data_IF_937390310098
#
_entry.id   IF_937390310098
#
_cell.length_a   1.000
_cell.length_b   1.000
_cell.length_c   1.000
_cell.angle_alpha   90.00
_cell.angle_beta   90.00
_cell.angle_gamma   90.00
#
_symmetry.space_group_name_H-M   'P 1'
#
loop_
_entity.id
_entity.type
_entity.pdbx_description
1 polymer ?
#
# COMPACT_ATOMS: atom_id res chain seq x y z
N UNK A 1 -13.85 9.63 36.20
CA UNK A 1 -13.77 9.55 34.88
C UNK A 1 -14.54 10.71 34.39
N UNK A 2 -14.18 11.98 34.20
CA UNK A 2 -15.07 12.95 33.64
C UNK A 2 -15.54 12.39 32.31
N UNK A 3 -16.83 12.83 31.90
CA UNK A 3 -17.14 12.61 30.51
C UNK A 3 -16.12 13.13 29.07
N UNK A 4 -15.65 13.86 29.05
CA UNK A 4 -14.17 14.26 28.24
C UNK A 4 -13.57 13.06 28.37
N UNK A 5 -12.82 12.89 29.36
CA UNK A 5 -11.66 11.69 29.11
C UNK A 5 -12.14 10.34 28.74
N UNK A 6 -13.36 9.99 29.43
CA UNK A 6 -13.23 8.72 28.37
C UNK A 6 -13.81 8.97 26.92
N UNK A 7 -13.94 10.02 26.74
CA UNK A 7 -14.48 10.38 25.03
C UNK A 7 -13.19 10.47 24.53
N UNK A 8 -12.29 11.13 24.87
CA UNK A 8 -10.58 11.60 24.63
C UNK A 8 -10.05 10.08 24.74
N UNK A 9 -10.14 9.15 25.82
CA UNK A 9 -9.85 7.89 25.13
C UNK A 9 -10.39 6.82 23.99
N UNK A 10 -11.80 6.91 24.14
CA UNK A 10 -11.79 6.32 22.82
C UNK A 10 -11.54 6.82 21.81
N UNK A 11 -11.53 8.34 21.31
CA UNK A 11 -10.65 8.56 20.03
C UNK A 11 -9.23 8.19 19.94
N UNK A 12 -8.34 8.09 20.65
CA UNK A 12 -7.41 7.53 21.45
C UNK A 12 -7.31 5.75 20.93
N UNK A 13 -8.29 5.54 21.02
CA UNK A 13 -8.06 3.95 20.97
C UNK A 13 -8.55 3.48 19.53
N UNK A 14 -9.90 4.48 18.98
CA UNK A 14 -9.82 4.47 17.59
C UNK A 14 -9.06 4.90 16.55
N UNK A 15 -8.06 5.58 16.81
CA UNK A 15 -6.59 6.22 15.81
C UNK A 15 -6.00 4.87 16.18
N UNK A 16 -5.33 4.43 17.55
CA UNK A 16 -4.50 2.93 17.32
C UNK A 16 -5.09 1.60 16.87
N UNK A 17 -6.63 1.47 16.83
CA UNK A 17 -7.31 0.59 15.73
C UNK A 17 -7.19 0.42 14.52
N UNK A 18 -7.46 1.94 14.11
CA UNK A 18 -7.74 1.96 12.57
C UNK A 18 -6.19 1.76 11.90
N UNK A 19 -5.05 2.35 12.76
CA UNK A 19 -3.59 2.59 12.00
C UNK A 19 -3.86 0.82 12.48
N UNK A 20 -3.77 0.00 13.03
CA UNK A 20 -3.48 -1.42 13.05
C UNK A 20 -4.01 -1.96 11.92
N UNK A 21 -5.32 -2.08 11.83
CA UNK A 21 -5.95 -2.21 10.77
C UNK A 21 -5.10 -1.66 9.55
N UNK A 22 -5.66 -0.70 9.29
CA UNK A 22 -4.50 -0.07 8.04
C UNK A 22 -3.10 -0.72 7.57
N UNK A 23 -2.57 -0.67 8.58
CA UNK A 23 -0.94 -1.18 8.58
C UNK A 23 -1.27 -2.33 8.25
N UNK A 24 -2.04 -3.56 8.57
CA UNK A 24 -2.22 -4.53 8.07
C UNK A 24 -2.61 -5.32 6.77
N UNK A 25 -3.70 -4.07 6.04
CA UNK A 25 -4.41 -3.93 4.89
C UNK A 25 -3.12 -3.64 4.20
N UNK A 26 -2.88 -2.33 4.29
CA UNK A 26 -1.37 -2.07 3.19
C UNK A 26 -0.41 -3.11 2.64
N UNK A 27 -0.29 -3.67 3.93
CA UNK A 27 0.60 -4.82 3.26
C UNK A 27 0.40 -5.54 1.90
N UNK A 28 -0.98 -5.90 1.84
CA UNK A 28 -1.44 -6.41 0.70
C UNK A 28 -1.33 -5.16 -0.62
N UNK A 29 -2.48 -4.11 -0.29
CA UNK A 29 -2.55 -2.87 -1.03
C UNK A 29 -1.20 -2.78 -1.63
N UNK A 30 -0.18 -2.45 -0.85
CA UNK A 30 0.99 -1.96 -1.55
C UNK A 30 1.44 -3.04 -2.39
N UNK A 31 1.41 -4.02 -2.34
CA UNK A 31 1.89 -5.08 -3.65
C UNK A 31 1.64 -5.05 -4.43
N UNK A 32 0.15 -4.60 -4.31
CA UNK A 32 -0.72 -4.41 -5.76
C UNK A 32 -0.16 -3.16 -6.47
N UNK A 33 0.04 -1.68 -5.55
CA UNK A 33 0.48 -0.47 -6.06
C UNK A 33 1.66 -0.69 -6.89
N UNK A 34 2.59 -1.63 -5.94
CA UNK A 34 3.76 -1.26 -6.53
C UNK A 34 4.36 -2.22 -7.99
N UNK A 35 3.04 -3.29 -8.30
CA UNK A 35 3.19 -4.04 -9.16
C UNK A 35 2.64 -2.81 -10.26
N UNK A 36 1.86 -2.20 -10.02
CA UNK A 36 0.97 -1.08 -10.90
C UNK A 36 2.16 0.30 -11.21
N UNK A 37 3.14 0.43 -10.52
CA UNK A 37 3.81 1.62 -10.27
C UNK A 37 5.15 0.88 -11.35
N UNK A 38 5.62 0.08 -11.01
CA UNK A 38 6.86 -1.22 -11.60
C UNK A 38 6.47 -1.19 -13.15
N UNK A 39 5.28 -1.29 -13.74
CA UNK A 39 4.77 -1.91 -14.94
C UNK A 39 4.39 -0.27 -15.29
N UNK A 40 4.29 0.78 -14.88
CA UNK A 40 4.96 1.94 -15.32
C UNK A 40 6.02 2.36 -15.45
N UNK A 41 6.93 2.28 -14.69
CA UNK A 41 8.50 2.29 -14.60
C UNK A 41 8.82 1.58 -15.80
N UNK A 42 8.55 0.10 -16.37
CA UNK A 42 8.80 -0.56 -17.33
C UNK A 42 8.39 -0.01 -18.77
N UNK A 43 7.38 0.75 -18.61
CA UNK A 43 7.16 1.01 -19.86
C UNK A 43 7.66 2.61 -20.16
N UNK A 44 8.25 3.26 -19.42
CA UNK A 44 9.07 4.11 -19.56
C UNK A 44 10.31 4.05 -19.98
N UNK A 45 10.88 3.14 -19.27
CA UNK A 45 12.41 2.17 -19.45
C UNK A 45 12.34 1.55 -21.56
N UNK A 46 11.33 0.98 -21.65
CA UNK A 46 10.75 0.59 -22.62
C UNK A 46 11.33 1.63 -23.77
N UNK A 47 10.50 2.65 -23.71
CA UNK A 47 10.20 3.93 -24.67
C UNK A 47 11.46 4.29 -24.92
N UNK A 48 12.62 4.31 -23.62
CA UNK A 48 13.84 5.31 -23.26
C UNK A 48 15.00 4.33 -24.19
N UNK A 49 13.91 3.20 -24.57
CA UNK A 49 15.15 2.08 -25.22
C UNK A 49 15.04 2.23 -26.46
N UNK A 50 14.00 2.68 -27.02
CA UNK A 50 13.59 3.30 -28.36
C UNK A 50 14.81 4.37 -28.99
N UNK A 51 15.21 5.38 -28.00
CA UNK A 51 16.00 5.89 -28.56
C UNK A 51 17.83 5.56 -28.93
N UNK A 52 18.56 6.97 -29.08
CA UNK A 52 19.36 6.75 -29.81
C UNK A 52 21.01 6.14 -28.82
N UNK A 53 20.88 5.17 -28.97
CA UNK A 53 22.14 4.40 -28.05
C UNK A 53 22.69 3.61 -29.11
N UNK A 54 23.78 3.08 -28.84
CA UNK A 54 25.12 2.58 -30.07
C UNK A 54 24.68 0.99 -29.91
N UNK A 55 24.70 0.19 -30.84
CA UNK A 55 24.35 -1.48 -31.01
C UNK A 55 24.54 -1.76 -29.68
N UNK A 56 25.62 -1.92 -29.17
CA UNK A 56 26.45 -2.79 -27.58
C UNK A 56 25.75 -2.14 -26.39
N UNK A 57 25.31 -0.94 -26.42
CA UNK A 57 24.46 -0.32 -25.17
C UNK A 57 23.90 -0.79 -25.32
N UNK A 58 22.75 -1.02 -26.67
CA UNK A 58 21.54 -1.12 -26.54
C UNK A 58 20.96 -2.83 -25.83
N UNK A 59 22.08 -3.73 -26.19
CA UNK A 59 21.91 -4.90 -25.80
C UNK A 59 22.08 -5.05 -24.37
N UNK A 60 22.96 -4.46 -23.81
CA UNK A 60 22.94 -4.38 -22.28
C UNK A 60 21.95 -4.05 -21.55
N UNK A 61 21.48 -2.68 -22.33
CA UNK A 61 20.61 -2.41 -21.37
C UNK A 61 19.45 -3.17 -21.65
N UNK A 62 19.25 -3.93 -22.74
CA UNK A 62 18.04 -4.62 -23.19
C UNK A 62 18.04 -6.22 -22.06
N UNK A 63 19.23 -6.37 -21.87
CA UNK A 63 19.07 -7.72 -21.21
C UNK A 63 18.52 -6.89 -19.36
N UNK A 64 18.91 -5.55 -19.02
CA UNK A 64 18.75 -5.36 -17.65
C UNK A 64 17.58 -5.07 -17.61
N UNK A 65 16.53 -4.64 -19.20
CA UNK A 65 15.20 -4.44 -18.97
C UNK A 65 14.14 -5.79 -18.77
N UNK A 66 14.82 -7.09 -19.36
CA UNK A 66 14.37 -8.44 -19.06
C UNK A 66 13.93 -8.55 -18.22
N UNK A 67 15.30 -8.51 -17.21
CA UNK A 67 15.65 -9.10 -15.68
C UNK A 67 14.60 -7.67 -15.04
N UNK A 68 14.05 -6.56 -15.33
CA UNK A 68 13.14 -6.01 -14.67
C UNK A 68 11.77 -6.63 -14.61
N UNK A 69 11.69 -7.12 -16.07
CA UNK A 69 10.51 -7.52 -16.62
C UNK A 69 10.09 -8.96 -15.88
N UNK A 70 11.18 -9.32 -15.89
CA UNK A 70 11.34 -10.96 -15.06
C UNK A 70 10.69 -10.83 -13.82
N UNK A 71 11.02 -9.50 -12.92
CA UNK A 71 10.74 -9.32 -11.49
C UNK A 71 9.55 -9.05 -10.96
N UNK A 72 8.95 -8.18 -12.45
CA UNK A 72 7.83 -7.68 -12.31
C UNK A 72 6.72 -9.01 -12.72
N UNK A 73 7.01 -9.82 -13.50
CA UNK A 73 6.47 -11.44 -13.70
C UNK A 73 5.77 -11.76 -12.43
N UNK A 74 7.43 -12.15 -11.79
CA UNK A 74 6.90 -12.92 -10.53
C UNK A 74 6.33 -12.20 -9.12
N UNK A 75 6.04 -11.04 -9.41
CA UNK A 75 5.30 -9.63 -8.57
C UNK A 75 3.95 -10.36 -8.90
N UNK A 76 3.76 -10.17 -10.39
CA UNK A 76 2.13 -10.25 -10.87
C UNK A 76 1.84 -11.83 -10.57
N UNK A 77 2.34 -13.29 -10.70
CA UNK A 77 1.97 -14.23 -10.26
C UNK A 77 1.57 -13.95 -8.38
N UNK A 78 2.62 -13.43 -7.95
CA UNK A 78 2.35 -13.28 -6.45
C UNK A 78 0.97 -12.66 -6.58
N UNK A 79 0.59 -11.56 -7.14
CA UNK A 79 -0.43 -10.33 -6.38
C UNK A 79 -1.61 -11.78 -7.42
N UNK A 80 -1.64 -12.82 -7.98
CA UNK A 80 -2.65 -13.06 -8.44
C UNK A 80 -3.13 -14.16 -8.13
N UNK A 81 -2.11 -14.66 -7.46
CA UNK A 81 -2.59 -15.52 -5.39
C UNK A 81 -3.49 -14.78 -4.90
N UNK A 82 -3.21 -14.14 -4.65
CA UNK A 82 -4.14 -13.03 -3.43
C UNK A 82 -5.47 -12.62 -4.31
N UNK A 83 -5.41 -12.67 -5.53
CA UNK A 83 -7.12 -12.09 -5.96
C UNK A 83 -7.72 -13.08 -6.61
N UNK A 84 -6.81 -14.33 -7.01
CA UNK A 84 -7.70 -15.06 -8.19
C UNK A 84 -9.30 -15.08 -7.68
N UNK A 85 -10.06 -14.81 -8.94
CA UNK A 85 -11.47 -14.91 -8.82
C UNK A 85 -12.12 -15.86 -9.18
N UNK A 86 -11.45 -17.13 -9.48
CA UNK A 86 -11.66 -18.68 -9.82
C UNK A 86 -11.59 -19.58 -8.71
N UNK A 87 -10.50 -19.24 -7.75
CA UNK A 87 -10.44 -20.39 -6.99
C UNK A 87 -9.77 -19.63 -5.20
N UNK A 88 -9.04 -19.10 -5.62
CA UNK A 88 -8.48 -19.04 -3.78
C UNK A 88 -8.11 -16.82 -3.65
N UNK A 89 -9.00 -16.81 -2.92
CA UNK A 89 -9.17 -15.23 -1.98
C UNK A 89 -8.07 -15.42 -1.40
N UNK A 90 -7.17 -14.98 -0.81
CA UNK A 90 -6.38 -15.06 0.29
C UNK A 90 -7.64 -14.60 1.56
N UNK A 91 -7.71 -15.84 2.53
CA UNK A 91 -8.94 -15.64 4.06
C UNK A 91 -8.15 -14.36 4.73
N UNK A 92 -6.94 -14.23 4.53
CA UNK A 92 -6.02 -13.07 4.93
C UNK A 92 -6.34 -11.67 4.97
N UNK A 93 -6.28 -11.81 3.51
CA UNK A 93 -6.65 -10.92 3.01
C UNK A 93 -8.02 -10.10 2.76
N UNK A 94 -8.88 -11.12 2.75
CA UNK A 94 -10.45 -10.60 3.30
C UNK A 94 -10.51 -10.46 4.34
N UNK A 95 -10.09 -10.94 5.26
CA UNK A 95 -10.41 -10.85 6.21
C UNK A 95 -9.97 -8.92 7.13
N UNK A 96 -9.07 -9.00 6.51
CA UNK A 96 -8.18 -7.65 7.01
C UNK A 96 -9.05 -6.45 6.19
N UNK A 97 -9.39 -6.18 4.78
CA UNK A 97 -10.34 -5.53 4.40
C UNK A 97 -11.83 -5.30 5.33
N UNK A 98 -12.04 -6.57 5.51
CA UNK A 98 -13.51 -6.45 5.91
C UNK A 98 -13.14 -6.20 7.72
N UNK A 99 -12.18 -6.48 8.38
CA UNK A 99 -11.43 -5.82 9.75
C UNK A 99 -11.67 -4.43 9.41
N UNK A 100 -11.21 -4.02 8.94
CA UNK A 100 -10.76 -2.52 8.38
C UNK A 100 -12.34 -1.70 8.11
N UNK A 101 -13.09 -2.37 7.20
CA UNK A 101 -14.45 -1.69 6.71
C UNK A 101 -15.26 -1.97 8.42
N UNK A 102 -15.15 -2.73 9.36
CA UNK A 102 -16.03 -3.26 10.26
C UNK A 102 -15.76 -1.99 11.21
N UNK A 103 -14.22 -1.51 11.46
CA UNK A 103 -13.51 -0.36 12.57
C UNK A 103 -14.06 0.69 11.62
N UNK A 104 -14.08 1.14 10.24
CA UNK A 104 -14.28 2.57 9.50
C UNK A 104 -15.81 2.94 10.02
N UNK A 105 -16.64 1.59 10.13
CA UNK A 105 -18.10 1.86 10.23
C UNK A 105 -18.29 2.33 11.49
N UNK A 106 -17.80 1.59 12.99
CA UNK A 106 -17.93 1.84 14.36
C UNK A 106 -17.30 3.08 14.44
N UNK A 107 -16.19 3.92 13.87
CA UNK A 107 -15.74 4.96 13.93
C UNK A 107 -16.82 5.93 13.83
N UNK A 108 -17.17 5.25 12.50
CA UNK A 108 -18.14 6.83 11.54
C UNK A 108 -19.51 6.86 12.48
N UNK A 109 -19.95 5.47 12.82
CA UNK A 109 -21.29 5.70 14.27
C UNK A 109 -21.08 6.66 15.40
N UNK A 110 -19.55 6.51 16.03
CA UNK A 110 -19.51 6.79 17.11
C UNK A 110 -18.79 8.34 17.42
N UNK A 111 -17.79 8.31 16.05
CA UNK A 111 -17.25 9.95 16.30
C UNK A 111 -17.84 10.64 14.72
N UNK A 112 -18.52 9.93 13.72
CA UNK A 112 -19.02 10.52 12.83
C UNK A 112 -18.00 10.47 11.86
N UNK A 113 -18.24 11.07 10.27
CA UNK A 113 -17.40 10.81 8.87
C UNK A 113 -16.63 12.06 9.35
N UNK A 114 -16.03 12.96 9.55
CA UNK A 114 -15.29 13.89 9.87
C UNK A 114 -14.14 12.99 10.73
N UNK A 115 -15.16 12.58 12.21
CA UNK A 115 -13.51 12.00 12.82
C UNK A 115 -12.96 10.67 12.00
N UNK A 116 -13.85 10.18 11.52
CA UNK A 116 -13.08 9.27 10.61
C UNK A 116 -12.22 9.81 9.95
N UNK A 117 -12.42 11.05 9.24
CA UNK A 117 -11.32 11.57 7.92
C UNK A 117 -10.34 12.18 9.20
N UNK A 118 -10.13 12.99 9.82
CA UNK A 118 -8.91 12.98 10.69
C UNK A 118 -8.08 11.81 11.11
N UNK A 119 -8.61 11.08 11.57
CA UNK A 119 -7.86 9.48 11.78
C UNK A 119 -7.21 9.26 10.45
N UNK A 120 -7.97 8.64 9.42
CA UNK A 120 -7.32 8.80 8.33
C UNK A 120 -6.20 9.89 7.68
N UNK A 121 -6.18 11.14 7.97
CA UNK A 121 -5.45 12.16 7.79
C UNK A 121 -3.89 12.19 8.74
N UNK A 122 -4.46 11.87 9.86
CA UNK A 122 -3.26 11.45 10.83
C UNK A 122 -2.41 10.35 10.72
N UNK A 123 -3.61 9.12 9.92
CA UNK A 123 -2.58 7.78 9.58
C UNK A 123 -1.40 8.38 8.37
N UNK A 124 -2.08 8.92 7.70
CA UNK A 124 -1.17 9.11 6.50
C UNK A 124 0.19 9.85 6.52
N UNK A 125 0.00 10.92 7.68
CA UNK A 125 0.53 11.88 8.07
C UNK A 125 1.66 11.17 8.80
N UNK A 126 1.55 10.10 9.33
CA UNK A 126 2.31 9.38 10.48
C UNK A 126 3.38 8.70 8.94
N UNK A 127 2.32 7.65 8.13
CA UNK A 127 3.16 7.18 7.32
C UNK A 127 4.18 7.79 6.21
N UNK A 128 3.98 8.89 6.09
CA UNK A 128 4.62 9.50 5.14
C UNK A 128 6.41 9.84 6.35
N UNK A 129 6.22 10.84 7.61
CA UNK A 129 7.06 10.98 8.36
C UNK A 129 7.79 9.77 8.63
N UNK A 130 7.72 8.31 8.95
CA UNK A 130 7.91 6.81 8.95
C UNK A 130 9.02 7.33 7.61
N UNK A 131 8.49 7.08 6.43
CA UNK A 131 9.27 6.85 5.15
C UNK A 131 10.31 7.93 5.21
N UNK A 132 10.16 9.51 5.58
CA UNK A 132 10.96 10.35 5.49
C UNK A 132 12.10 9.82 6.54
N UNK A 133 11.85 10.03 7.39
CA UNK A 133 12.86 9.48 8.78
C UNK A 133 13.47 8.30 8.83
N UNK A 134 13.29 7.67 8.30
CA UNK A 134 14.13 6.14 7.59
C UNK A 134 14.95 6.21 6.46
N UNK A 135 14.48 7.05 5.83
CA UNK A 135 15.79 7.64 4.57
C UNK A 135 16.72 8.77 4.86
N UNK A 136 16.36 9.18 5.97
CA UNK A 136 17.93 10.13 6.68
C UNK A 136 18.62 9.50 7.13
N UNK A 137 19.91 9.68 6.86
CA UNK A 137 21.14 9.04 7.23
C UNK A 137 21.54 9.41 8.51
N UNK A 138 21.91 8.37 9.52
CA UNK A 138 22.53 8.56 11.04
C UNK A 138 23.66 9.63 10.93
#
# INVERSE_FOLDING_TARGET
MNNQDEKNLKKRYFVWLYKTAKEAFDKYERKFTQLDIDNDILAEMEKELLGVYLPHEKDALQRQINDFQRYIDDKEKACAELRDQDKKINPEFIFSEMKLDAIEKVITREIGKKGLEEIKSLYEKEMFQRIIKSTEPH
#
